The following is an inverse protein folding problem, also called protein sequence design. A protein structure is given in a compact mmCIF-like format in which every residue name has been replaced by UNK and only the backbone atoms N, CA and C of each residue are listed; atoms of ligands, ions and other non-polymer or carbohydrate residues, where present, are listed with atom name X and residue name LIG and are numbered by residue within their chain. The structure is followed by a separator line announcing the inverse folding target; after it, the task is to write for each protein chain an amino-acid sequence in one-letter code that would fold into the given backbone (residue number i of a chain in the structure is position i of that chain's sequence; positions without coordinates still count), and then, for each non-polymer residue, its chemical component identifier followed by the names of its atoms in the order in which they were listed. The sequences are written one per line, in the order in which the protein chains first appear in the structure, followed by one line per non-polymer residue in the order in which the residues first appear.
data_IF_613499495851
#
_entry.id   IF_613499495851
#
_cell.length_a   1.000
_cell.length_b   1.000
_cell.length_c   1.000
_cell.angle_alpha   90.00
_cell.angle_beta   90.00
_cell.angle_gamma   90.00
#
_symmetry.space_group_name_H-M   'P 1'
#
loop_
_entity.id
_entity.type
_entity.pdbx_description
1 polymer ?
#
# COMPACT_ATOMS: atom_id res chain seq x y z
N UNK A 1 27.66 30.93 2.83
CA UNK A 1 28.07 29.80 3.06
C UNK A 1 27.13 28.42 2.86
N UNK A 2 25.66 28.61 2.44
CA UNK A 2 24.67 27.82 2.60
C UNK A 2 24.23 27.11 1.31
N UNK A 3 25.38 27.63 -0.07
CA UNK A 3 25.38 27.01 -1.35
C UNK A 3 25.51 24.93 -1.49
N UNK A 4 26.47 24.95 -0.30
CA UNK A 4 26.87 23.78 -0.19
C UNK A 4 25.83 22.17 0.10
N UNK A 5 24.94 22.58 1.27
CA UNK A 5 23.84 21.84 1.72
C UNK A 5 22.72 21.61 0.83
N UNK A 6 22.86 22.27 0.41
CA UNK A 6 21.36 22.52 -1.13
C UNK A 6 21.89 21.25 -1.70
N UNK A 7 23.07 20.97 -2.29
CA UNK A 7 22.97 19.71 -3.65
C UNK A 7 23.08 18.68 -2.95
N UNK A 8 24.22 18.18 -2.04
CA UNK A 8 23.62 17.26 -1.21
C UNK A 8 22.14 16.57 -1.33
N UNK A 9 21.41 17.23 0.01
CA UNK A 9 19.82 16.70 0.11
C UNK A 9 19.00 16.72 -1.50
N UNK A 10 19.53 17.27 -2.77
CA UNK A 10 18.66 17.31 -3.84
C UNK A 10 19.31 15.71 -4.58
N UNK A 11 20.69 15.83 -4.00
CA UNK A 11 21.55 14.18 -4.96
C UNK A 11 20.67 13.15 -4.62
N UNK A 12 20.16 13.44 -3.18
CA UNK A 12 19.36 11.85 -2.65
C UNK A 12 17.93 12.19 -3.03
N UNK A 13 17.52 12.63 -3.15
CA UNK A 13 16.19 12.93 -3.44
C UNK A 13 15.94 12.37 -5.38
N UNK A 14 17.08 13.04 -5.77
CA UNK A 14 17.22 12.36 -7.27
C UNK A 14 17.05 10.91 -7.59
N UNK A 15 17.52 10.10 -6.67
CA UNK A 15 17.18 8.49 -6.59
C UNK A 15 15.65 8.32 -5.99
N UNK A 16 14.62 8.92 -5.71
CA UNK A 16 13.65 8.68 -5.49
C UNK A 16 12.49 7.67 -5.85
N UNK A 17 12.73 7.74 -7.46
CA UNK A 17 12.09 6.73 -7.83
C UNK A 17 12.54 5.31 -7.94
N UNK A 18 14.11 5.20 -7.73
CA UNK A 18 14.44 3.77 -7.42
C UNK A 18 14.42 3.32 -6.09
N UNK A 19 14.37 4.25 -5.25
CA UNK A 19 13.90 4.14 -3.56
C UNK A 19 12.40 3.10 -3.87
N UNK A 20 11.74 4.39 -4.61
CA UNK A 20 9.87 3.72 -4.39
C UNK A 20 9.79 2.77 -5.30
N UNK A 21 10.67 2.40 -6.26
CA UNK A 21 10.41 0.75 -6.37
C UNK A 21 10.85 -0.06 -6.31
N UNK A 22 12.16 -0.04 -4.97
CA UNK A 22 12.53 -0.84 -4.09
C UNK A 22 11.62 -0.85 -2.66
N UNK A 23 11.07 -0.38 -2.17
CA UNK A 23 10.21 -0.45 -1.30
C UNK A 23 8.87 -1.08 -1.75
N UNK A 24 8.53 -0.76 -3.07
CA UNK A 24 7.37 -1.92 -3.87
C UNK A 24 7.65 -2.91 -3.86
N UNK A 25 8.86 -3.68 -4.13
CA UNK A 25 9.21 -4.64 -4.14
C UNK A 25 9.30 -5.53 -2.84
N UNK A 26 10.02 -4.38 -1.51
CA UNK A 26 9.92 -5.31 -0.56
C UNK A 26 8.42 -5.40 -0.19
N UNK A 27 7.57 -4.53 -0.28
CA UNK A 27 6.18 -4.25 -0.02
C UNK A 27 5.33 -5.56 -0.43
N UNK A 28 5.89 -6.18 -1.79
CA UNK A 28 5.06 -7.18 -2.44
C UNK A 28 5.52 -8.60 -1.84
N UNK A 29 6.88 -8.73 -1.37
CA UNK A 29 7.58 -9.53 -1.15
C UNK A 29 7.00 -9.85 0.58
N UNK A 30 6.83 -8.87 1.03
CA UNK A 30 6.27 -8.89 2.78
C UNK A 30 5.09 -8.99 2.81
N UNK A 31 4.29 -8.50 1.57
CA UNK A 31 2.73 -8.62 1.69
C UNK A 31 2.22 -10.10 1.34
N UNK A 32 3.03 -11.18 0.76
CA UNK A 32 2.93 -12.45 -0.18
C UNK A 32 3.34 -13.13 1.51
N UNK A 33 4.75 -12.99 2.07
CA UNK A 33 4.97 -13.62 3.33
C UNK A 33 3.69 -13.86 4.27
N UNK A 34 3.07 -12.44 4.40
CA UNK A 34 2.13 -11.96 5.62
C UNK A 34 0.58 -12.65 5.10
N UNK A 35 0.24 -12.88 3.83
CA UNK A 35 -0.65 -13.56 3.22
C UNK A 35 -0.42 -14.83 3.83
N UNK A 36 0.28 -15.70 3.39
CA UNK A 36 0.61 -17.14 2.85
C UNK A 36 0.94 -17.21 5.13
N UNK A 37 1.39 -17.03 6.24
CA UNK A 37 1.75 -16.91 7.22
C UNK A 37 -0.05 -16.82 7.71
N UNK A 38 -1.03 -15.40 7.31
CA UNK A 38 -2.91 -15.94 7.60
C UNK A 38 -3.30 -17.03 7.26
N UNK A 39 -3.05 -17.61 5.93
CA UNK A 39 -3.37 -19.05 5.54
C UNK A 39 -2.61 -19.84 6.28
N UNK A 40 -1.82 -20.16 6.80
CA UNK A 40 -0.94 -20.96 7.67
C UNK A 40 -1.67 -21.10 9.28
N UNK A 41 -1.73 -20.11 9.55
CA UNK A 41 -2.77 -19.51 11.03
C UNK A 41 -4.28 -20.26 10.89
N UNK A 42 -4.73 -19.92 9.68
CA UNK A 42 -6.13 -20.53 9.52
C UNK A 42 -6.69 -22.25 9.61
N UNK A 43 -5.94 -21.88 8.83
CA UNK A 43 -5.33 -23.86 9.07
C UNK A 43 -4.90 -24.78 10.06
N UNK A 44 -4.45 -23.96 10.86
CA UNK A 44 -4.02 -24.47 12.49
C UNK A 44 -5.23 -24.33 13.22
N UNK A 45 -6.10 -22.87 12.84
CA UNK A 45 -6.98 -22.78 13.71
C UNK A 45 -8.17 -23.68 13.54
N UNK A 46 -8.26 -23.90 12.51
CA UNK A 46 -9.37 -24.60 12.15
C UNK A 46 -9.40 -26.27 12.50
N UNK A 47 -7.92 -27.28 11.73
CA UNK A 47 -7.21 -28.13 13.16
C UNK A 47 -7.71 -27.88 14.02
N UNK A 48 -7.31 -26.76 15.08
CA UNK A 48 -7.43 -27.27 16.20
C UNK A 48 -8.29 -26.69 16.91
N UNK A 49 -9.52 -26.44 16.54
CA UNK A 49 -11.10 -26.43 16.68
C UNK A 49 -11.31 -27.99 16.79
N UNK A 50 -11.06 -28.46 15.38
CA UNK A 50 -11.81 -29.63 15.08
C UNK A 50 -11.11 -30.89 16.18
N UNK A 51 -10.46 -31.01 16.65
CA UNK A 51 -9.08 -31.82 17.20
C UNK A 51 -9.91 -31.93 18.55
N UNK A 52 -10.41 -33.42 18.65
CA UNK A 52 -10.64 -33.74 20.08
C UNK A 52 -9.88 -34.43 21.00
N UNK A 53 -8.56 -33.93 20.73
CA UNK A 53 -7.53 -34.26 21.93
C UNK A 53 -7.69 -33.45 22.92
N UNK A 54 -7.00 -33.70 24.32
CA UNK A 54 -6.23 -32.97 25.13
C UNK A 54 -5.38 -31.66 25.27
N UNK A 55 -4.83 -31.50 23.77
CA UNK A 55 -3.67 -30.80 23.18
C UNK A 55 -4.28 -29.35 23.84
N UNK A 56 -2.92 -28.65 24.40
CA UNK A 56 -3.08 -27.28 24.64
C UNK A 56 -3.62 -26.13 23.27
N UNK A 57 -3.60 -26.45 22.05
CA UNK A 57 -4.35 -26.16 21.18
C UNK A 57 -5.70 -26.53 21.09
N UNK A 58 -6.44 -27.24 20.95
CA UNK A 58 -7.69 -27.70 21.31
C UNK A 58 -8.86 -27.03 22.24
N UNK A 59 -7.63 -27.33 23.29
CA UNK A 59 -8.06 -26.44 24.64
C UNK A 59 -8.66 -24.67 24.46
N UNK A 60 -7.85 -24.18 24.19
CA UNK A 60 -7.23 -23.29 23.99
C UNK A 60 -8.58 -22.45 22.92
N UNK A 61 -8.79 -23.64 21.71
CA UNK A 61 -9.96 -23.02 20.61
C UNK A 61 -11.43 -22.99 21.11
N UNK A 62 -11.50 -24.33 22.09
CA UNK A 62 -13.06 -24.26 22.74
C UNK A 62 -12.96 -23.38 23.92
N UNK A 63 -12.29 -22.55 24.42
CA UNK A 63 -12.50 -21.71 25.29
C UNK A 63 -13.80 -20.07 25.07
N UNK A 64 -14.21 -20.21 24.39
CA UNK A 64 -15.05 -19.21 23.26
C UNK A 64 -16.10 -19.33 24.35
N UNK A 65 -16.62 -21.29 24.19
CA UNK A 65 -17.51 -21.52 24.92
C UNK A 65 -17.76 -21.10 26.54
N UNK A 66 -16.84 -21.20 26.89
CA UNK A 66 -16.82 -20.62 28.60
C UNK A 66 -16.61 -19.52 28.91
N UNK A 67 -17.29 -18.20 28.09
CA UNK A 67 -17.25 -16.76 27.99
C UNK A 67 -15.98 -16.23 28.34
N UNK A 68 -14.87 -16.65 28.68
CA UNK A 68 -13.47 -16.47 28.24
C UNK A 68 -13.37 -15.56 26.86
N UNK A 69 -12.39 -14.10 26.54
CA UNK A 69 -12.30 -13.91 25.22
C UNK A 69 -11.55 -14.90 24.24
N UNK A 70 -12.02 -14.93 23.28
CA UNK A 70 -11.39 -16.19 21.93
C UNK A 70 -10.09 -15.78 21.63
N UNK A 71 -8.88 -16.69 21.66
CA UNK A 71 -8.13 -16.75 20.99
C UNK A 71 -7.68 -17.43 19.51
N UNK A 72 -8.90 -18.67 19.11
CA UNK A 72 -8.99 -18.91 17.79
C UNK A 72 -10.23 -18.15 17.20
N UNK A 73 -10.08 -17.42 16.07
CA UNK A 73 -11.20 -17.03 15.91
C UNK A 73 -12.60 -17.90 14.99
N UNK A 74 -12.19 -19.24 14.85
CA UNK A 74 -13.26 -20.19 14.32
C UNK A 74 -13.68 -21.02 15.48
N UNK A 75 -14.94 -20.70 15.77
CA UNK A 75 -15.81 -21.11 16.86
C UNK A 75 -16.98 -21.91 16.16
N UNK A 76 -16.70 -22.89 15.19
CA UNK A 76 -17.86 -24.11 14.86
C UNK A 76 -16.86 -24.64 13.68
N UNK A 77 -16.95 -26.22 13.81
CA UNK A 77 -16.93 -26.53 12.95
C UNK A 77 -16.54 -26.80 11.38
N UNK A 78 -17.90 -26.13 10.75
CA UNK A 78 -18.35 -25.93 9.59
C UNK A 78 -17.88 -24.70 9.44
N UNK A 79 -17.11 -23.96 10.00
CA UNK A 79 -16.59 -22.63 9.49
C UNK A 79 -15.10 -23.52 8.65
N UNK A 80 -15.12 -22.60 7.44
CA UNK A 80 -13.71 -22.74 6.17
C UNK A 80 -12.64 -21.96 5.89
N UNK A 81 -11.72 -21.70 6.08
CA UNK A 81 -10.92 -20.84 5.81
C UNK A 81 -11.13 -19.55 4.94
N UNK A 82 -12.10 -20.38 4.01
CA UNK A 82 -12.60 -19.10 2.89
C UNK A 82 -13.85 -18.64 3.45
N UNK A 83 -14.66 -18.96 3.85
CA UNK A 83 -15.84 -18.01 4.91
C UNK A 83 -15.06 -17.19 5.30
N UNK A 84 -13.82 -17.22 6.50
CA UNK A 84 -13.27 -16.10 7.44
C UNK A 84 -12.50 -15.09 6.17
N UNK A 85 -12.29 -15.76 5.19
CA UNK A 85 -11.03 -14.57 4.24
C UNK A 85 -12.18 -13.82 3.32
N UNK A 86 -13.30 -14.35 3.51
CA UNK A 86 -14.63 -13.47 2.56
C UNK A 86 -15.28 -12.66 3.24
N UNK A 87 -15.81 -13.32 4.23
CA UNK A 87 -16.94 -12.97 5.59
C UNK A 87 -16.39 -11.80 6.14
N UNK A 88 -14.73 -11.67 6.54
CA UNK A 88 -14.90 -11.10 8.10
C UNK A 88 -13.83 -9.51 7.18
N UNK A 89 -14.07 -8.62 8.32
CA UNK A 89 -13.40 -7.66 7.67
C UNK A 89 -11.56 -7.45 7.61
N UNK A 90 -10.92 -8.07 7.89
CA UNK A 90 -9.49 -8.72 7.99
C UNK A 90 -9.65 -9.16 6.73
N UNK A 91 -10.16 -10.51 6.51
CA UNK A 91 -10.20 -11.17 5.30
C UNK A 91 -10.43 -10.66 4.17
N UNK A 92 -11.55 -10.30 3.88
CA UNK A 92 -12.33 -9.76 3.08
C UNK A 92 -11.48 -7.93 2.32
N UNK A 93 -10.92 -7.06 3.65
CA UNK A 93 -9.78 -5.86 3.31
C UNK A 93 -8.60 -6.57 2.52
N UNK A 94 -8.43 -7.62 3.16
CA UNK A 94 -6.67 -8.15 3.00
C UNK A 94 -7.07 -8.71 1.65
N UNK A 95 -7.79 -9.56 1.22
CA UNK A 95 -8.32 -9.82 -0.66
C UNK A 95 -8.38 -8.54 -1.59
N UNK A 96 -9.02 -7.46 -0.85
CA UNK A 96 -8.46 -6.11 -2.29
C UNK A 96 -7.61 -5.83 -1.93
N UNK A 97 -7.20 -5.53 -0.94
CA UNK A 97 -5.81 -4.83 -0.94
C UNK A 97 -4.94 -5.07 -1.66
N UNK A 98 -4.84 -6.98 -1.57
CA UNK A 98 -3.88 -7.41 -1.93
C UNK A 98 -3.99 -7.29 -3.55
N UNK A 99 -5.51 -7.72 -4.09
CA UNK A 99 -5.47 -7.41 -5.14
C UNK A 99 -5.43 -6.22 -6.35
N UNK A 100 -5.38 -5.11 -5.92
CA UNK A 100 -5.21 -3.41 -5.56
C UNK A 100 -3.17 -3.65 -5.67
N UNK A 101 -2.68 -4.56 -4.97
CA UNK A 101 -1.70 -4.57 -5.08
C UNK A 101 -0.63 -4.80 -6.29
N UNK A 102 -1.31 -6.28 -6.34
CA UNK A 102 -0.84 -7.16 -7.40
C UNK A 102 -1.01 -5.96 -8.96
N UNK A 103 -2.38 -5.57 -9.08
CA UNK A 103 -2.44 -4.68 -10.38
C UNK A 103 -1.80 -3.38 -10.40
N UNK A 104 -1.43 -2.93 -9.65
CA UNK A 104 -0.22 -2.18 -9.30
C UNK A 104 1.26 -2.15 -9.57
N UNK A 105 1.45 -3.32 -9.09
CA UNK A 105 2.76 -4.36 -9.60
C UNK A 105 2.94 -4.86 -10.63
N UNK A 106 2.01 -4.91 -11.46
CA UNK A 106 1.67 -5.80 -12.57
C UNK A 106 1.90 -4.58 -13.73
N UNK A 107 0.89 -4.04 -13.45
CA UNK A 107 0.96 -2.54 -14.46
C UNK A 107 2.23 -1.65 -14.46
N UNK A 108 2.91 -1.77 -13.35
CA UNK A 108 4.21 -0.53 -13.52
C UNK A 108 5.91 -1.61 -13.98
N UNK A 109 5.25 -2.86 -14.64
CA UNK A 109 6.78 -3.16 -14.91
C UNK A 109 7.06 -2.30 -16.33
N UNK A 110 8.32 -2.36 -16.42
CA UNK A 110 9.08 -1.79 -17.58
C UNK A 110 8.25 -2.24 -19.14
N UNK A 111 8.03 -3.39 -19.43
CA UNK A 111 7.40 -3.47 -20.53
C UNK A 111 5.70 -2.93 -20.42
N UNK A 112 5.29 -3.00 -19.52
CA UNK A 112 3.59 -2.22 -19.63
C UNK A 112 3.68 -0.57 -19.84
N UNK A 113 4.91 -0.22 -18.42
CA UNK A 113 4.68 1.36 -18.70
C UNK A 113 5.05 1.98 -19.83
N UNK A 114 6.27 1.62 -20.35
CA UNK A 114 6.78 2.06 -21.93
C UNK A 114 5.72 1.64 -22.75
N UNK A 115 5.23 0.92 -22.85
CA UNK A 115 3.84 0.17 -23.81
C UNK A 115 2.39 1.05 -23.89
N UNK A 116 2.25 0.81 -22.63
CA UNK A 116 0.85 0.46 -22.21
C UNK A 116 0.67 2.18 -21.00
N UNK A 117 1.04 3.29 -20.99
CA UNK A 117 1.45 4.34 -20.07
C UNK A 117 -0.11 4.73 -19.39
N UNK A 118 -1.01 4.48 -20.01
CA UNK A 118 -2.66 4.46 -19.46
C UNK A 118 -2.88 3.77 -18.67
N UNK A 119 -2.57 2.17 -19.06
CA UNK A 119 -3.15 1.25 -17.97
C UNK A 119 -2.04 1.61 -16.84
N UNK A 120 -0.87 1.93 -16.89
CA UNK A 120 0.11 1.96 -15.89
C UNK A 120 -0.44 3.25 -14.86
N UNK A 121 -0.88 4.23 -15.92
CA UNK A 121 -1.80 5.27 -14.85
C UNK A 121 -2.80 5.18 -14.02
N UNK A 122 -3.40 3.98 -14.84
CA UNK A 122 -5.25 4.33 -14.09
C UNK A 122 -5.35 3.45 -12.89
N UNK A 123 -4.32 1.93 -13.14
CA UNK A 123 -4.41 1.09 -11.59
C UNK A 123 -3.29 1.56 -11.09
N UNK A 124 -2.32 2.29 -10.92
CA UNK A 124 -1.19 2.63 -10.01
C UNK A 124 -1.90 3.79 -9.37
N UNK A 125 -3.55 4.41 -9.55
CA UNK A 125 -4.40 4.93 -8.71
C UNK A 125 -4.85 4.83 -7.55
N UNK A 126 -5.00 2.61 -7.63
CA UNK A 126 -5.29 1.78 -6.75
C UNK A 126 -4.92 2.12 -5.24
N UNK A 127 -3.70 2.82 -5.26
CA UNK A 127 -2.98 3.61 -4.18
C UNK A 127 -4.27 4.03 -3.04
N UNK A 128 -5.14 4.68 -3.81
CA UNK A 128 -6.13 5.23 -2.62
C UNK A 128 -6.70 4.16 -2.45
N UNK A 129 -7.20 2.88 -3.14
CA UNK A 129 -8.01 1.49 -2.30
C UNK A 129 -7.13 0.82 -1.07
N UNK A 130 -5.66 0.72 -1.54
CA UNK A 130 -4.96 0.15 -1.16
C UNK A 130 -4.86 0.92 0.55
N UNK A 131 -4.40 1.84 0.14
CA UNK A 131 -4.13 2.97 1.75
C UNK A 131 -5.25 3.18 2.11
N UNK A 132 -6.99 3.29 1.66
CA UNK A 132 -7.72 2.90 2.74
C UNK A 132 -7.33 1.89 3.26
N UNK A 133 -7.96 0.83 2.37
CA UNK A 133 -8.30 -0.75 3.09
C UNK A 133 -6.97 -1.06 3.89
N UNK A 134 -5.67 -0.22 4.01
CA UNK A 134 -4.59 -0.91 5.19
C UNK A 134 -5.18 -0.09 6.25
N UNK A 135 -6.05 0.88 6.11
CA UNK A 135 -6.08 1.66 7.69
C UNK A 135 -7.01 0.54 8.06
N UNK A 136 -8.66 0.16 7.48
CA UNK A 136 -9.31 -1.05 7.87
C UNK A 136 -9.05 -2.18 8.69
N UNK A 137 -7.83 -2.88 7.03
CA UNK A 137 -7.63 -4.18 7.73
C UNK A 137 -7.39 -4.47 8.36
N UNK A 138 -6.87 -4.30 9.71
CA UNK A 138 -6.51 -4.43 11.46
C UNK A 138 -7.53 -4.16 12.18
N UNK A 139 -8.38 -3.01 11.86
CA UNK A 139 -9.50 -2.65 12.79
C UNK A 139 -10.33 -3.79 13.70
N UNK A 140 -10.61 -4.73 13.20
CA UNK A 140 -11.62 -5.84 13.58
C UNK A 140 -11.13 -6.83 14.66
N UNK A 141 -9.18 -6.35 14.89
CA UNK A 141 -8.76 -6.91 15.86
C UNK A 141 -8.63 -8.99 15.52
N UNK A 142 -8.75 -9.42 14.72
CA UNK A 142 -8.70 -10.58 14.53
C UNK A 142 -7.39 -11.41 15.10
N UNK A 143 -6.50 -11.03 15.11
CA UNK A 143 -5.04 -11.56 15.60
C UNK A 143 -5.45 -10.98 16.74
N UNK A 144 -5.20 -11.89 18.29
CA UNK A 144 -5.29 -12.15 19.20
C UNK A 144 -4.05 -12.31 19.83
N UNK A 145 -3.72 -11.83 21.14
CA UNK A 145 -2.46 -12.50 22.48
C UNK A 145 -3.40 -12.47 23.80
N UNK A 146 -2.65 -12.69 24.24
CA UNK A 146 -3.27 -13.18 25.85
C UNK A 146 -3.10 -11.66 26.48
N UNK A 147 -3.71 -10.73 27.07
CA UNK A 147 -4.00 -9.53 27.69
C UNK A 147 -2.92 -9.77 28.79
N UNK A 148 -2.16 -8.92 28.84
CA UNK A 148 -0.86 -8.25 29.92
C UNK A 148 -1.51 -9.05 31.59
N UNK A 149 -3.11 -8.36 31.72
CA UNK A 149 -3.06 -8.99 32.83
C UNK A 149 -3.36 -10.63 33.18
N UNK A 150 -3.89 -11.15 32.36
CA UNK A 150 -4.01 -12.72 31.99
C UNK A 150 -2.08 -13.25 32.14
N UNK A 151 -1.70 -12.77 31.37
CA UNK A 151 -0.23 -13.24 31.09
C UNK A 151 0.84 -13.13 32.60
N UNK A 152 0.61 -12.03 33.65
CA UNK A 152 0.88 -12.14 35.10
C UNK A 152 0.59 -13.01 35.97
N UNK A 153 -1.08 -13.42 35.64
CA UNK A 153 -1.99 -14.14 36.06
C UNK A 153 -1.45 -15.65 35.83
N UNK A 154 -1.32 -15.67 34.99
CA UNK A 154 -1.82 -17.21 34.11
C UNK A 154 -0.29 -17.20 32.69
N UNK A 155 0.78 -17.14 33.12
CA UNK A 155 1.63 -17.43 32.06
C UNK A 155 1.77 -18.68 31.34
N UNK A 156 2.21 -18.59 30.15
CA UNK A 156 1.86 -20.00 29.29
C UNK A 156 2.91 -20.68 29.27
N UNK A 157 4.29 -20.43 29.46
CA UNK A 157 4.89 -21.35 29.85
C UNK A 157 5.24 -22.28 30.99
N UNK A 158 4.22 -21.70 32.18
CA UNK A 158 4.25 -22.36 33.43
C UNK A 158 2.79 -23.18 33.72
N UNK A 159 1.92 -22.53 33.10
CA UNK A 159 0.94 -23.08 33.30
C UNK A 159 0.09 -23.83 32.02
N UNK A 160 0.60 -24.42 31.04
CA UNK A 160 -0.07 -24.60 29.87
C UNK A 160 -0.48 -26.55 30.50
N UNK A 161 0.43 -26.93 30.95
CA UNK A 161 -0.54 -28.14 31.62
C UNK A 161 -1.50 -28.14 32.55
N UNK A 162 -1.65 -27.07 33.28
CA UNK A 162 -2.74 -27.10 34.26
C UNK A 162 -4.01 -27.08 33.19
N UNK A 163 -3.77 -26.08 32.00
CA UNK A 163 -5.01 -26.15 31.44
C UNK A 163 -5.53 -27.14 30.67
N UNK A 164 -4.11 -28.22 30.24
CA UNK A 164 -4.80 -29.18 29.38
C UNK A 164 -4.89 -30.63 30.47
N UNK A 165 -4.90 -30.57 31.55
CA UNK A 165 -4.88 -31.64 32.72
C UNK A 165 -6.08 -31.30 34.12
N UNK A 166 -6.93 -30.21 33.44
CA UNK A 166 -7.59 -29.43 34.69
C UNK A 166 -8.47 -30.35 35.22
N UNK A 167 -7.97 -30.44 36.77
CA UNK A 167 -9.14 -31.07 37.35
C UNK A 167 -10.08 -29.78 37.96
N UNK A 168 -11.32 -30.73 38.15
CA UNK A 168 -12.62 -29.46 38.69
C UNK A 168 -12.33 -29.11 39.70
N UNK A 169 -11.40 -29.57 40.53
CA UNK A 169 -10.95 -28.63 42.28
C UNK A 169 -9.89 -28.30 42.40
N UNK A 170 -9.39 -27.42 41.39
CA UNK A 170 -8.10 -27.36 41.14
C UNK A 170 -8.03 -25.58 41.94
N UNK A 171 -7.15 -25.56 42.83
CA UNK A 171 -7.06 -24.21 43.56
C UNK A 171 -5.71 -23.39 43.37
N UNK A 172 -5.24 -23.72 42.21
CA UNK A 172 -3.81 -23.17 41.39
C UNK A 172 -4.33 -21.71 40.90
N UNK A 173 -3.41 -20.87 40.62
CA UNK A 173 -3.42 -19.60 40.35
C UNK A 173 -3.51 -20.13 38.97
N UNK A 174 -2.65 -20.93 38.17
CA UNK A 174 -2.34 -21.40 36.67
C UNK A 174 -4.14 -22.13 36.46
N UNK A 175 -4.61 -22.58 37.53
CA UNK A 175 -6.22 -22.82 36.44
C UNK A 175 -7.23 -21.67 36.68
N UNK A 176 -7.09 -20.58 36.65
CA UNK A 176 -7.63 -19.25 36.24
C UNK A 176 -7.65 -19.91 34.77
N UNK A 177 -9.07 -19.10 33.98
CA UNK A 177 -8.75 -18.97 32.16
C UNK A 177 -7.96 -17.87 31.84
N UNK A 178 -7.28 -18.19 30.80
CA UNK A 178 -6.58 -16.64 30.40
C UNK A 178 -7.86 -15.95 29.48
N UNK A 179 -7.46 -15.18 29.62
CA UNK A 179 -7.75 -13.58 29.10
C UNK A 179 -7.11 -13.37 27.50
N UNK A 180 -8.25 -13.07 26.52
CA UNK A 180 -7.29 -12.84 25.26
C UNK A 180 -7.81 -11.18 24.47
N UNK A 181 -6.74 -10.51 24.55
CA UNK A 181 -7.33 -9.41 23.73
C UNK A 181 -7.13 -9.38 21.99
N UNK A 182 -7.37 -8.40 21.52
CA UNK A 182 -7.32 -8.20 20.24
C UNK A 182 -5.99 -7.19 19.89
N UNK A 183 -4.84 -7.60 19.35
CA UNK A 183 -3.79 -6.64 19.03
C UNK A 183 -4.59 -5.31 18.40
N UNK A 184 -4.59 -3.97 19.02
CA UNK A 184 -4.90 -2.85 18.61
C UNK A 184 -4.19 -2.56 17.02
N UNK A 185 -4.71 -2.11 16.06
CA UNK A 185 -4.17 -1.59 15.01
C UNK A 185 -3.23 -0.55 15.02
N UNK A 186 -2.48 -0.65 14.35
CA UNK A 186 -1.40 0.80 14.44
C UNK A 186 -1.37 1.05 13.12
N UNK A 187 -1.76 0.82 11.93
CA UNK A 187 -1.28 1.14 10.52
C UNK A 187 -1.67 2.65 10.22
N UNK A 188 -3.01 2.89 10.81
CA UNK A 188 -2.96 4.84 11.03
C UNK A 188 -2.18 5.55 11.35
N UNK A 189 -1.54 5.12 12.30
CA UNK A 189 -0.49 5.84 13.03
C UNK A 189 1.01 6.20 11.87
N UNK A 190 1.40 5.15 11.13
CA UNK A 190 2.62 5.30 10.33
C UNK A 190 1.73 5.75 8.93
N UNK A 191 0.77 5.79 8.80
CA UNK A 191 0.03 6.24 7.47
C UNK A 191 -0.23 7.58 7.50
N UNK A 192 -0.76 8.40 8.35
CA UNK A 192 -1.19 9.61 8.62
C UNK A 192 -0.09 11.13 8.43
N UNK A 193 1.24 10.91 8.89
CA UNK A 193 1.84 11.91 8.56
C UNK A 193 2.31 11.25 7.13
N UNK A 194 2.61 10.64 6.29
CA UNK A 194 3.03 10.41 5.07
C UNK A 194 2.01 10.87 4.26
N UNK A 195 0.07 10.52 4.53
CA UNK A 195 -0.87 11.32 3.63
C UNK A 195 -0.87 12.93 4.10
N UNK A 196 -0.86 13.32 5.42
CA UNK A 196 -0.36 14.79 5.14
C UNK A 196 0.74 15.57 4.23
N UNK A 197 1.45 15.07 4.20
CA UNK A 197 3.06 15.27 3.41
C UNK A 197 2.20 15.44 2.16
N UNK A 198 1.96 13.86 1.69
CA UNK A 198 1.56 14.15 0.12
C UNK A 198 0.66 15.11 -0.25
N UNK A 199 -0.59 15.06 0.23
CA UNK A 199 -1.85 15.59 0.26
C UNK A 199 -1.00 17.22 0.05
N UNK A 200 -0.43 17.96 0.97
CA UNK A 200 0.19 19.17 1.09
C UNK A 200 0.99 19.04 -0.14
N UNK A 201 2.07 18.45 -0.46
CA UNK A 201 2.59 18.39 -2.18
C UNK A 201 1.78 18.52 -3.31
N UNK A 202 1.30 18.00 -2.86
CA UNK A 202 -0.20 17.73 -4.55
C UNK A 202 -1.06 19.57 -4.51
N UNK A 203 -1.50 19.56 -3.21
CA UNK A 203 -1.73 20.89 -3.02
C UNK A 203 -0.67 22.18 -3.60
N UNK A 204 0.57 22.29 -3.67
CA UNK A 204 1.46 22.69 -3.47
C UNK A 204 1.96 22.79 -5.29
N UNK A 205 1.62 21.30 -5.71
CA UNK A 205 1.65 21.34 -7.33
C UNK A 205 0.63 21.92 -7.71
N UNK A 206 -1.01 21.57 -7.32
CA UNK A 206 -1.66 22.51 -8.30
C UNK A 206 -2.02 23.92 -8.41
N UNK A 207 -1.39 24.48 -7.07
CA UNK A 207 -1.37 25.81 -7.40
C UNK A 207 -0.11 26.31 -7.99
N UNK A 208 1.05 25.79 -8.14
CA UNK A 208 2.07 26.17 -9.12
C UNK A 208 1.72 25.67 -10.72
N UNK A 209 0.87 24.63 -11.12
CA UNK A 209 0.37 24.44 -12.26
C UNK A 209 -0.33 25.85 -12.87
N UNK A 210 -0.78 26.13 -11.95
CA UNK A 210 -2.06 27.62 -12.28
C UNK A 210 -1.24 29.03 -13.01
N UNK A 211 0.23 28.79 -12.63
CA UNK A 211 1.75 29.65 -13.43
C UNK A 211 0.83 29.65 -14.88
N UNK A 212 0.81 30.64 -15.64
CA UNK A 212 0.62 30.84 -16.94
C UNK A 212 2.08 30.40 -18.02
N UNK A 213 1.86 29.83 -18.92
CA UNK A 213 2.78 29.39 -19.96
C UNK A 213 2.05 29.36 -21.33
N UNK A 214 2.80 30.30 -22.17
CA UNK A 214 2.81 30.75 -23.49
C UNK A 214 3.24 29.66 -24.42
N UNK A 215 2.43 28.94 -25.29
CA UNK A 215 3.03 28.20 -26.56
C UNK A 215 3.04 29.02 -27.59
N UNK A 216 4.89 29.35 -27.85
CA UNK A 216 5.30 30.05 -28.85
C UNK A 216 5.06 29.27 -30.14
N UNK A 217 5.30 28.36 -30.56
CA UNK A 217 5.21 27.60 -31.44
C UNK A 217 5.22 26.02 -31.61
N UNK A 218 4.54 25.50 -32.77
CA UNK A 218 4.03 23.87 -32.88
C UNK A 218 4.34 23.45 -34.14
N UNK A 219 5.33 22.47 -33.81
CA UNK A 219 6.24 22.13 -35.21
C UNK A 219 5.73 20.32 -35.47
N UNK A 220 5.09 20.16 -36.94
CA UNK A 220 4.74 18.77 -36.72
C UNK A 220 6.44 18.30 -37.39
N UNK A 221 7.19 17.23 -36.94
CA UNK A 221 7.82 16.33 -38.14
C UNK A 221 7.65 15.23 -38.28
N UNK A 222 7.97 14.89 -39.15
CA UNK A 222 8.06 13.18 -39.80
C UNK A 222 8.01 11.87 -38.80
N UNK A 223 7.23 11.35 -38.67
CA UNK A 223 7.12 10.34 -38.15
C UNK A 223 5.78 10.45 -36.83
N UNK A 224 4.87 11.37 -37.22
CA UNK A 224 3.76 11.60 -36.23
C UNK A 224 4.84 11.97 -34.57
N UNK A 225 5.60 13.10 -34.80
CA UNK A 225 6.47 13.62 -33.67
C UNK A 225 5.86 15.09 -33.28
N UNK A 226 5.05 15.20 -32.78
CA UNK A 226 4.85 17.10 -32.06
C UNK A 226 5.77 17.86 -31.04
N UNK A 227 6.47 18.71 -31.74
CA UNK A 227 7.04 19.63 -30.84
C UNK A 227 6.04 20.78 -30.80
N UNK A 228 6.23 20.86 -29.21
CA UNK A 228 5.50 22.20 -28.39
C UNK A 228 7.55 23.26 -28.01
N UNK A 229 6.90 24.22 -28.41
CA UNK A 229 7.96 24.96 -28.08
C UNK A 229 7.22 26.46 -27.05
N UNK A 230 7.57 26.19 -25.87
CA UNK A 230 6.99 27.31 -24.97
C UNK A 230 8.10 28.29 -23.81
N UNK A 231 7.05 28.96 -23.83
CA UNK A 231 7.96 30.10 -22.96
C UNK A 231 7.04 30.67 -21.68
N UNK A 232 7.90 30.58 -20.42
CA UNK A 232 7.71 30.91 -18.95
C UNK A 232 8.11 32.09 -17.96
N UNK A 233 7.67 32.94 -17.87
CA UNK A 233 8.65 34.21 -16.71
C UNK A 233 9.06 32.94 -15.85
N UNK A 234 10.43 33.74 -15.96
CA UNK A 234 11.34 33.25 -14.34
C UNK A 234 11.67 31.38 -14.43
N UNK A 235 11.04 30.25 -15.68
CA UNK A 235 11.50 29.11 -15.88
C UNK A 235 12.90 28.96 -16.13
N UNK A 236 13.40 28.20 -15.67
CA UNK A 236 15.21 27.76 -15.30
C UNK A 236 14.56 26.54 -15.81
N UNK A 237 15.79 25.85 -16.34
CA UNK A 237 15.62 24.31 -16.68
C UNK A 237 17.24 23.98 -16.53
N UNK A 238 17.17 22.43 -15.96
CA UNK A 238 18.58 21.95 -16.23
C UNK A 238 18.54 20.81 -17.00
N UNK A 239 19.67 20.07 -18.32
CA UNK A 239 19.52 19.18 -19.09
C UNK A 239 18.91 18.00 -18.36
N UNK A 240 17.96 17.34 -19.20
CA UNK A 240 17.85 15.93 -18.36
C UNK A 240 16.67 16.06 -17.98
N UNK A 241 15.82 17.07 -17.37
CA UNK A 241 14.86 16.80 -16.90
C UNK A 241 13.45 17.05 -17.47
N UNK A 242 12.37 17.05 -17.31
CA UNK A 242 10.78 16.78 -17.76
C UNK A 242 9.81 17.41 -17.00
N UNK A 243 9.03 18.11 -17.59
CA UNK A 243 7.94 18.46 -17.12
C UNK A 243 6.54 17.90 -17.55
N UNK A 244 5.46 17.65 -16.71
CA UNK A 244 3.94 17.32 -16.31
C UNK A 244 3.11 18.17 -17.19
N UNK A 245 2.70 17.47 -18.96
CA UNK A 245 1.67 18.35 -19.17
C UNK A 245 0.54 17.47 -19.67
N UNK A 246 -0.51 18.61 -19.19
CA UNK A 246 -2.15 18.14 -18.84
C UNK A 246 -2.48 19.11 -20.04
N UNK A 247 -3.48 18.07 -20.83
CA UNK A 247 -4.34 19.17 -22.35
C UNK A 247 -6.05 18.99 -21.59
N UNK A 248 -6.87 19.94 -20.49
CA UNK A 248 -8.05 19.86 -20.23
C UNK A 248 -8.73 19.45 -21.28
N UNK A 249 -8.99 19.75 -22.76
CA UNK A 249 -9.54 19.63 -23.76
C UNK A 249 -9.26 17.28 -24.22
N UNK A 250 -8.54 17.33 -23.78
CA UNK A 250 -8.32 15.59 -24.06
C UNK A 250 -9.18 14.91 -22.85
N UNK A 251 -8.70 15.70 -21.72
CA UNK A 251 -8.42 14.61 -20.14
C UNK A 251 -8.46 15.73 -19.21
N UNK A 252 -9.29 15.82 -18.14
CA UNK A 252 -9.19 16.81 -16.73
C UNK A 252 -8.08 16.48 -16.27
N UNK A 253 -7.58 14.66 -15.84
CA UNK A 253 -6.94 14.36 -14.87
C UNK A 253 -5.49 13.50 -15.58
N UNK A 254 -5.65 13.56 -16.57
CA UNK A 254 -4.33 12.98 -17.05
C UNK A 254 -3.06 13.53 -16.92
N UNK A 255 -2.04 13.74 -16.63
CA UNK A 255 -0.78 14.04 -16.57
C UNK A 255 0.73 13.41 -17.24
N UNK A 256 1.00 13.49 -18.45
CA UNK A 256 1.89 12.83 -19.22
C UNK A 256 3.16 13.57 -18.93
N UNK A 257 4.40 12.90 -18.38
CA UNK A 257 5.99 13.36 -18.55
C UNK A 257 6.08 13.31 -20.15
N UNK A 258 6.93 14.15 -20.02
CA UNK A 258 7.33 14.55 -20.99
C UNK A 258 9.54 15.43 -21.23
N UNK A 259 10.29 14.83 -21.76
CA UNK A 259 11.51 15.28 -21.24
C UNK A 259 11.44 16.67 -21.78
N UNK A 260 12.18 17.55 -21.74
CA UNK A 260 12.68 18.43 -22.15
C UNK A 260 14.01 18.47 -23.44
N UNK A 261 13.63 18.96 -24.24
CA UNK A 261 14.38 18.58 -25.59
C UNK A 261 15.16 19.96 -26.06
N UNK A 262 14.90 21.25 -25.65
CA UNK A 262 15.70 22.16 -25.60
C UNK A 262 16.93 22.45 -24.56
N UNK A 263 18.00 23.18 -25.23
CA UNK A 263 18.59 23.60 -24.23
C UNK A 263 19.05 24.54 -23.15
N UNK A 264 19.07 24.81 -21.80
CA UNK A 264 19.14 25.53 -21.18
C UNK A 264 19.54 27.72 -21.17
N UNK A 265 20.27 27.53 -22.43
CA UNK A 265 20.47 28.56 -22.85
C UNK A 265 19.45 29.22 -24.05
N UNK A 266 18.47 28.54 -24.33
CA UNK A 266 17.21 28.67 -25.64
C UNK A 266 16.31 29.74 -24.82
N UNK A 267 15.93 30.91 -25.03
CA UNK A 267 14.67 31.70 -24.89
C UNK A 267 13.71 30.83 -24.28
N UNK A 268 13.59 29.58 -25.08
CA UNK A 268 11.97 28.63 -24.88
C UNK A 268 12.61 27.45 -24.60
N UNK A 269 11.43 26.94 -23.99
CA UNK A 269 11.69 25.31 -23.68
C UNK A 269 10.84 24.29 -24.56
N UNK A 270 11.30 23.50 -25.16
CA UNK A 270 10.45 22.62 -26.11
C UNK A 270 10.54 20.99 -25.52
N UNK A 271 9.32 20.66 -25.70
CA UNK A 271 8.90 19.38 -25.80
C UNK A 271 8.85 18.42 -27.02
N UNK A 272 9.41 17.50 -27.25
CA UNK A 272 9.19 16.13 -28.51
C UNK A 272 7.47 15.19 -28.19
N UNK A 273 6.29 15.24 -28.67
CA UNK A 273 5.92 13.63 -28.13
C UNK A 273 5.53 13.40 -29.63
N UNK A 274 5.52 11.89 -28.94
CA UNK A 274 4.93 11.12 -30.38
C UNK A 274 3.54 10.51 -30.03
N UNK A 275 2.96 9.84 -30.91
CA UNK A 275 1.78 9.05 -30.95
C UNK A 275 2.14 7.74 -30.78
N UNK A 276 1.56 7.28 -29.22
CA UNK A 276 2.31 5.96 -28.78
C UNK A 276 0.96 5.47 -27.82
N UNK A 277 -0.29 6.60 -27.70
CA UNK A 277 -1.18 6.19 -26.60
C UNK A 277 -2.41 6.70 -26.81
N UNK A 278 -3.42 6.62 -26.60
CA UNK A 278 -4.69 7.04 -26.99
C UNK A 278 -4.65 8.99 -26.68
N UNK A 279 -4.20 9.15 -25.22
CA UNK A 279 -4.01 10.85 -25.04
C UNK A 279 -3.16 11.36 -26.20
N UNK A 280 -1.99 10.69 -26.27
CA UNK A 280 -0.92 11.61 -27.38
C UNK A 280 -1.47 11.32 -28.92
N UNK A 281 -2.23 10.25 -29.09
CA UNK A 281 -2.94 10.43 -30.22
C UNK A 281 -4.01 11.56 -30.57
N UNK A 282 -4.73 11.79 -29.93
CA UNK A 282 -5.53 12.99 -30.10
C UNK A 282 -4.93 14.19 -29.25
N UNK A 283 -3.68 14.19 -29.06
CA UNK A 283 -3.22 15.56 -28.80
C UNK A 283 -2.37 16.11 -30.23
N UNK A 284 -2.11 14.73 -30.85
CA UNK A 284 -1.23 15.29 -32.23
C UNK A 284 -2.49 15.63 -33.58
N UNK A 285 -4.02 14.96 -33.63
CA UNK A 285 -4.79 14.82 -34.46
C UNK A 285 -5.98 16.67 -33.93
#
# INVERSE_FOLDING_TARGET
SLQCCRRTLRKQLDHNLTFHKLVAYALALLTAVHTITHLFNLESYNQSQQATDGSLPAVLSKMHLQGSKWLNPIHSNQTTVEYVAFTTIPGLTGVIITLALILMVTSSTEFIRRNYFELFWYTHHLFLVYFTGLVIHGIAGLVRGQTEQSMAEVHPYHCAKYLTQRNQNCTHSCCKDPEFGSIPAESWKWVLAPIILYVFERILRVWRAQQKVVVTKVVMHPARVLELQMQKRGFCMEVGQYIFVNCPAISLLEWHPFTLTSAPEEDFFSIHIRAAGDWTERLID
#
